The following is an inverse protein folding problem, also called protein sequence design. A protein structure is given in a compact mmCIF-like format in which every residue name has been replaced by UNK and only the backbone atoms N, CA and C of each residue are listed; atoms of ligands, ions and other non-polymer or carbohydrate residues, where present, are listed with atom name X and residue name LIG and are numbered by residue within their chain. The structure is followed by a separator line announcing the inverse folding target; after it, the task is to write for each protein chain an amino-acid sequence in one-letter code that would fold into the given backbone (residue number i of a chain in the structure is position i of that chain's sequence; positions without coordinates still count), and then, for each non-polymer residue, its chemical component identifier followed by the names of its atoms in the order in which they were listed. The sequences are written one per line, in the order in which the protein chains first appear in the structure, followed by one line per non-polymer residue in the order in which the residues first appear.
data_IF_653236743185
#
_entry.id   IF_653236743185
#
_cell.length_a   1.000
_cell.length_b   1.000
_cell.length_c   1.000
_cell.angle_alpha   90.00
_cell.angle_beta   90.00
_cell.angle_gamma   90.00
#
_symmetry.space_group_name_H-M   'P 1'
#
loop_
_entity.id
_entity.type
_entity.pdbx_description
1 polymer ?
#
# COMPACT_ATOMS: atom_id res chain seq x y z
N UNK A 1 -23.15 12.77 -32.06
CA UNK A 1 -22.82 13.29 -30.64
C UNK A 1 -22.40 11.81 -29.73
N UNK A 2 -21.45 11.44 -29.43
CA UNK A 2 -20.38 11.75 -28.76
C UNK A 2 -18.96 11.16 -28.83
N UNK A 3 -17.69 11.88 -28.95
CA UNK A 3 -16.57 11.32 -29.26
C UNK A 3 -16.22 11.80 -27.69
N UNK A 4 -16.06 10.78 -27.02
CA UNK A 4 -14.87 10.56 -25.46
C UNK A 4 -13.39 10.96 -26.07
N UNK A 5 -12.86 11.55 -26.61
CA UNK A 5 -11.45 11.48 -26.51
C UNK A 5 -11.08 11.49 -24.75
N UNK A 6 -10.57 10.70 -24.04
CA UNK A 6 -10.13 10.75 -22.81
C UNK A 6 -8.52 10.62 -22.93
N UNK A 7 -7.87 11.48 -23.27
CA UNK A 7 -6.42 11.87 -23.03
C UNK A 7 -6.30 11.40 -21.57
N UNK A 8 -5.17 10.52 -20.98
CA UNK A 8 -4.66 10.90 -20.07
C UNK A 8 -3.44 10.14 -19.89
N UNK A 9 -2.03 10.22 -20.30
CA UNK A 9 -0.76 9.86 -20.03
C UNK A 9 -0.96 9.92 -18.49
N UNK A 10 -0.57 8.46 -18.57
CA UNK A 10 -0.06 7.98 -17.62
C UNK A 10 0.02 6.09 -17.21
N UNK A 11 0.77 5.91 -18.32
CA UNK A 11 0.86 4.56 -19.22
C UNK A 11 2.31 4.07 -18.77
N UNK A 12 3.44 4.60 -17.98
CA UNK A 12 4.50 4.05 -17.94
C UNK A 12 5.22 3.84 -16.24
N UNK A 13 4.84 4.64 -15.76
CA UNK A 13 5.22 4.95 -14.26
C UNK A 13 4.17 3.18 -13.62
N UNK A 14 3.26 3.43 -13.67
CA UNK A 14 2.02 2.98 -13.59
C UNK A 14 1.98 1.51 -13.68
N UNK A 15 2.18 0.62 -14.94
CA UNK A 15 2.83 -0.52 -15.89
C UNK A 15 4.08 -1.02 -15.14
N UNK A 16 4.83 -0.12 -15.47
CA UNK A 16 6.44 -0.64 -14.35
C UNK A 16 6.29 -0.59 -13.03
N UNK A 17 5.01 -0.49 -12.54
CA UNK A 17 5.22 -0.37 -10.39
C UNK A 17 3.97 -1.77 -10.71
N UNK A 18 3.21 -1.94 -11.26
CA UNK A 18 2.24 -3.42 -11.53
C UNK A 18 3.87 -4.06 -11.85
N UNK A 19 4.47 -4.84 -12.78
CA UNK A 19 5.33 -5.42 -12.80
C UNK A 19 6.85 -5.13 -12.02
N UNK A 20 6.91 -4.25 -11.28
CA UNK A 20 7.93 -4.71 -10.27
C UNK A 20 7.38 -5.03 -8.91
N UNK A 21 6.68 -4.68 -8.73
CA UNK A 21 5.68 -5.53 -7.04
C UNK A 21 4.52 -6.37 -7.19
N UNK A 22 4.09 -6.65 -8.39
CA UNK A 22 2.87 -7.70 -8.80
C UNK A 22 1.65 -6.83 -7.91
N UNK A 23 1.05 -7.45 -7.08
CA UNK A 23 -0.17 -7.35 -7.06
C UNK A 23 -0.50 -6.73 -5.32
N UNK A 24 1.18 -6.56 -5.16
CA UNK A 24 1.56 -6.00 -3.88
C UNK A 24 2.52 -4.70 -4.02
N UNK A 25 1.67 -3.82 -3.99
CA UNK A 25 2.74 -2.24 -4.32
C UNK A 25 3.54 -1.77 -3.61
N UNK A 26 3.27 -2.24 -2.13
CA UNK A 26 3.68 -1.91 -0.83
C UNK A 26 5.44 -2.61 -0.48
N UNK A 27 5.26 -3.45 -1.25
CA UNK A 27 6.71 -5.07 -0.55
C UNK A 27 6.25 -4.86 0.89
N UNK A 28 4.95 -5.52 1.01
CA UNK A 28 4.12 -6.20 2.47
C UNK A 28 3.79 -7.60 2.22
N UNK A 29 4.80 -8.16 3.56
CA UNK A 29 4.27 -9.61 3.21
C UNK A 29 3.17 -9.89 4.36
N UNK A 30 1.95 -9.31 4.02
CA UNK A 30 0.79 -9.51 4.81
C UNK A 30 0.47 -10.68 5.88
N UNK A 31 0.03 -10.83 6.91
CA UNK A 31 -0.04 -12.01 8.07
C UNK A 31 -1.76 -12.16 7.56
N UNK A 32 -1.75 -13.36 6.62
CA UNK A 32 -3.40 -13.84 6.35
C UNK A 32 -3.54 -14.65 7.43
N UNK A 33 -3.31 -14.97 8.69
CA UNK A 33 -3.82 -15.13 9.54
C UNK A 33 -4.54 -13.71 10.57
N UNK A 34 -4.23 -12.56 9.70
CA UNK A 34 -4.70 -11.70 10.78
C UNK A 34 -6.49 -11.68 10.28
N UNK A 35 -7.26 -11.97 11.41
CA UNK A 35 -8.96 -11.95 11.80
C UNK A 35 -9.18 -10.39 12.67
N UNK A 36 -9.73 -10.07 12.20
CA UNK A 36 -10.54 -8.63 12.52
C UNK A 36 -10.00 -7.38 12.66
N UNK A 37 -10.31 -6.40 11.93
CA UNK A 37 -10.04 -4.85 12.04
C UNK A 37 -9.42 -4.64 11.26
N UNK A 38 -8.35 -5.08 10.61
CA UNK A 38 -6.94 -4.47 10.01
C UNK A 38 -6.15 -5.66 9.21
N UNK A 39 -5.01 -5.29 8.92
CA UNK A 39 -4.07 -6.98 8.15
C UNK A 39 -2.14 -6.15 8.43
N UNK A 40 -2.33 -7.12 9.49
CA UNK A 40 -0.53 -7.57 10.23
C UNK A 40 0.44 -7.31 8.78
N UNK A 41 1.22 -6.55 9.42
CA UNK A 41 2.68 -6.95 8.15
C UNK A 41 3.50 -8.03 9.16
N UNK A 42 3.63 -8.93 8.33
CA UNK A 42 4.49 -9.96 8.83
C UNK A 42 5.89 -10.20 8.39
N UNK A 43 6.78 -9.16 7.45
CA UNK A 43 7.79 -8.98 7.19
C UNK A 43 7.30 -7.69 5.97
N UNK A 44 8.39 -6.97 5.99
CA UNK A 44 8.56 -5.99 5.21
C UNK A 44 9.92 -6.16 4.02
N UNK A 45 9.52 -6.00 2.81
CA UNK A 45 10.64 -6.35 1.70
C UNK A 45 11.67 -4.37 1.85
N UNK A 46 13.00 -4.92 2.46
CA UNK A 46 14.16 -3.60 2.69
C UNK A 46 14.25 -3.08 0.63
N UNK A 47 14.25 -2.00 0.87
CA UNK A 47 14.54 -1.08 -0.39
C UNK A 47 13.01 -0.75 -0.75
N UNK A 48 12.18 -1.50 -0.43
CA UNK A 48 10.62 -0.96 -1.13
C UNK A 48 9.66 -0.17 -0.44
N UNK A 49 8.90 0.57 -1.00
CA UNK A 49 7.97 1.26 -0.86
C UNK A 49 7.63 1.85 1.05
N UNK A 50 7.22 0.33 1.19
CA UNK A 50 6.27 0.36 2.46
C UNK A 50 8.07 0.71 3.56
N UNK A 51 8.85 -0.38 3.27
CA UNK A 51 10.30 0.21 4.12
C UNK A 51 10.67 1.26 4.21
N UNK A 52 10.72 2.30 2.91
CA UNK A 52 11.42 3.41 3.00
C UNK A 52 10.61 4.80 3.21
N UNK A 53 9.33 4.07 3.73
CA UNK A 53 8.15 4.41 4.52
C UNK A 53 7.87 4.41 6.00
N UNK A 54 8.95 3.50 6.55
CA UNK A 54 9.13 3.04 7.94
C UNK A 54 8.13 2.39 8.22
N UNK A 55 7.50 1.60 7.58
CA UNK A 55 6.78 0.19 7.99
C UNK A 55 8.06 -0.73 8.38
N UNK A 56 7.30 -1.48 9.37
CA UNK A 56 8.34 -2.44 10.00
C UNK A 56 7.20 -4.04 10.48
N UNK A 57 7.68 -5.00 10.68
CA UNK A 57 7.38 -6.33 11.11
C UNK A 57 6.38 -5.78 12.36
N UNK A 58 5.13 -6.40 12.84
CA UNK A 58 4.46 -6.53 13.75
C UNK A 58 3.30 -4.67 13.52
N UNK A 59 3.62 -4.27 12.52
CA UNK A 59 2.54 -3.18 12.06
C UNK A 59 1.42 -3.81 11.97
N UNK A 60 0.21 -2.79 12.31
CA UNK A 60 -1.26 -3.20 11.93
C UNK A 60 -1.70 -1.84 10.91
N UNK A 61 -1.62 -2.73 9.78
CA UNK A 61 -2.67 -1.92 8.87
C UNK A 61 -4.25 -1.86 9.22
N UNK A 62 -4.56 -0.70 9.76
CA UNK A 62 -6.33 -0.46 9.86
C UNK A 62 -6.89 0.61 8.82
N UNK A 63 -6.37 1.33 8.09
CA UNK A 63 -7.04 2.16 7.61
C UNK A 63 -6.02 2.57 5.89
N UNK A 64 -6.51 2.74 4.96
CA UNK A 64 -5.48 3.09 3.71
C UNK A 64 -6.35 4.43 3.50
N UNK A 65 -5.74 5.63 3.03
CA UNK A 65 -6.13 6.80 2.53
C UNK A 65 -7.71 6.99 3.10
N UNK A 66 -7.77 6.81 4.74
CA UNK A 66 -8.79 7.13 5.25
C UNK A 66 -9.99 6.23 5.74
N UNK A 67 -9.90 4.98 4.56
CA UNK A 67 -11.02 4.27 4.69
C UNK A 67 -10.57 3.17 5.04
N UNK A 68 -11.44 2.11 5.92
CA UNK A 68 -11.08 0.90 6.37
C UNK A 68 -10.28 -0.13 5.58
N UNK A 69 -9.61 -0.68 6.42
CA UNK A 69 -8.53 -1.38 5.13
C UNK A 69 -8.41 -2.86 6.29
N UNK A 70 -9.43 -3.63 5.62
CA UNK A 70 -9.84 -5.24 6.57
C UNK A 70 -9.16 -6.38 5.72
N UNK A 71 -8.67 -6.13 4.29
CA UNK A 71 -8.63 -7.06 3.90
C UNK A 71 -7.43 -6.97 2.82
N UNK A 72 -6.15 -7.48 2.33
CA UNK A 72 -5.27 -7.58 1.64
C UNK A 72 -5.37 -7.35 -0.18
N UNK A 73 -7.15 -7.84 -0.31
CA UNK A 73 -7.60 -8.16 -2.08
C UNK A 73 -7.69 -6.94 -2.22
N UNK A 74 -7.89 -5.39 -1.49
CA UNK A 74 -8.41 -4.03 -1.67
C UNK A 74 -7.24 -3.41 -2.82
N UNK A 75 -7.43 -2.82 -3.88
CA UNK A 75 -6.22 -2.53 -4.84
C UNK A 75 -5.83 -1.68 -3.95
N UNK A 76 -4.31 -0.99 -3.58
CA UNK A 76 -3.68 0.17 -3.27
C UNK A 76 -3.23 0.71 -4.27
N UNK A 77 -3.42 1.80 -4.66
CA UNK A 77 -2.56 3.01 -5.30
C UNK A 77 -1.61 3.89 -4.59
N UNK A 78 -0.56 4.09 -5.47
CA UNK A 78 0.47 4.69 -4.66
C UNK A 78 0.79 5.73 -5.03
N UNK A 79 0.41 7.09 -5.12
CA UNK A 79 1.06 7.52 -3.13
C UNK A 79 -0.45 6.89 -2.24
N UNK A 80 0.08 6.63 -1.50
CA UNK A 80 -0.86 6.09 -0.23
C UNK A 80 -0.43 6.35 1.19
N UNK A 81 -2.02 6.60 2.27
CA UNK A 81 -1.27 6.94 3.31
C UNK A 81 -1.83 5.80 4.31
N UNK A 82 -0.98 5.02 4.76
CA UNK A 82 -1.44 4.39 5.06
C UNK A 82 -2.16 4.59 7.15
N UNK A 83 -2.99 4.18 7.69
CA UNK A 83 -3.32 4.24 9.12
C UNK A 83 -2.36 2.93 9.66
N UNK A 84 -1.89 3.02 10.35
CA UNK A 84 -0.95 2.03 11.61
C UNK A 84 -1.27 1.61 12.73
N UNK A 85 -1.34 0.44 13.35
CA UNK A 85 -1.55 0.31 14.95
C UNK A 85 -0.17 -0.41 15.07
N UNK A 86 0.72 0.55 16.11
CA UNK A 86 2.01 0.11 16.55
C UNK A 86 2.15 0.02 18.21
N UNK A 87 2.58 -0.92 18.88
CA UNK A 87 2.09 -0.82 20.51
C UNK A 87 0.96 -0.57 20.78
N UNK A 88 -0.05 -0.61 20.29
CA UNK A 88 -1.53 0.62 20.51
C UNK A 88 -1.38 1.90 20.52
N UNK A 89 -0.33 2.59 19.58
CA UNK A 89 -0.62 3.35 19.09
C UNK A 89 -1.05 3.31 17.33
N UNK A 90 -1.71 4.39 17.20
CA UNK A 90 -2.35 4.65 15.52
C UNK A 90 -0.99 5.66 14.86
N UNK A 91 -0.70 5.44 13.69
CA UNK A 91 0.32 6.50 13.04
C UNK A 91 -0.15 6.34 12.11
N UNK A 92 0.44 7.72 11.31
CA UNK A 92 -0.03 7.49 9.29
C UNK A 92 1.19 7.52 8.97
N UNK A 93 1.54 7.16 8.24
CA UNK A 93 2.44 6.56 7.13
C UNK A 93 2.65 6.60 5.75
N UNK A 94 2.63 8.12 5.09
CA UNK A 94 2.92 7.95 3.71
C UNK A 94 4.01 7.12 3.08
N UNK A 95 3.18 6.18 2.41
CA UNK A 95 3.81 5.51 1.10
C UNK A 95 3.97 6.28 -0.01
N UNK A 96 5.13 6.18 -0.63
CA UNK A 96 5.42 6.77 -2.26
C UNK A 96 5.50 5.64 -2.59
N UNK A 97 5.43 5.99 -4.31
CA UNK A 97 6.22 5.28 -5.01
C UNK A 97 7.70 5.41 -4.80
N UNK A 98 8.58 4.68 -4.38
CA UNK A 98 10.10 3.96 -4.39
C UNK A 98 10.39 4.33 -5.84
N UNK A 99 10.37 6.02 -6.12
CA UNK A 99 11.56 5.65 -7.58
C UNK A 99 12.92 5.99 -7.46
N UNK A 100 13.75 5.43 -8.09
CA UNK A 100 14.97 5.96 -8.38
C UNK A 100 15.45 5.52 -10.00
#
# INVERSE_FOLDING_TARGET
MHRFVTSSATSSALAAMAAAFGDNPLGLVPNIATIGGGVGVNDVLHGGPAYNAGLRRNDRIVAVNGSPFTSWTVPIALPAVLTIEREGKSQEVTVMISGR
#
